data_IF_972133828901
#
_entry.id   IF_972133828901
#
_cell.length_a   1.000
_cell.length_b   1.000
_cell.length_c   1.000
_cell.angle_alpha   90.00
_cell.angle_beta   90.00
_cell.angle_gamma   90.00
#
_symmetry.space_group_name_H-M   'P 1'
#
loop_
_entity.id
_entity.type
_entity.pdbx_description
1 polymer ?
#
# COMPACT_ATOMS: atom_id res chain seq x y z
N UNK A 1 -18.27 17.37 -16.69
CA UNK A 1 -16.93 17.41 -15.99
C UNK A 1 -16.88 16.27 -14.96
N UNK A 2 -17.09 15.29 -15.78
CA UNK A 2 -17.20 14.02 -14.69
C UNK A 2 -17.30 13.02 -15.16
N UNK A 3 -15.88 12.50 -15.60
CA UNK A 3 -15.66 11.25 -16.40
C UNK A 3 -14.74 10.56 -15.25
N UNK A 4 -15.12 9.72 -14.98
CA UNK A 4 -14.42 8.72 -14.06
C UNK A 4 -13.21 8.17 -14.63
N UNK A 5 -12.11 8.78 -13.96
CA UNK A 5 -10.87 8.70 -14.05
C UNK A 5 -9.77 7.40 -13.73
N UNK A 6 -9.95 6.97 -12.40
CA UNK A 6 -9.60 5.40 -12.12
C UNK A 6 -10.65 4.60 -11.63
N UNK A 7 -9.93 3.46 -11.52
CA UNK A 7 -10.98 2.36 -10.14
C UNK A 7 -9.95 1.44 -9.67
N UNK A 8 -10.25 1.43 -8.23
CA UNK A 8 -9.29 1.08 -7.74
C UNK A 8 -10.55 -0.73 -7.24
N UNK A 9 -9.11 -1.55 -7.71
CA UNK A 9 -10.11 -2.96 -7.45
C UNK A 9 -8.89 -3.92 -6.08
N UNK A 10 -9.86 -4.01 -5.48
CA UNK A 10 -8.93 -4.86 -4.02
C UNK A 10 -9.25 -6.26 -3.95
N UNK A 11 -8.34 -6.89 -4.15
CA UNK A 11 -8.79 -8.47 -4.30
C UNK A 11 -7.95 -9.28 -2.90
N UNK A 12 -8.31 -10.54 -2.99
CA UNK A 12 -7.16 -11.31 -1.79
C UNK A 12 -7.17 -10.68 -0.70
N UNK A 13 -8.78 -10.31 -0.09
CA UNK A 13 -8.25 -10.26 1.12
C UNK A 13 -7.89 -11.01 2.22
N UNK A 14 -7.56 -10.92 3.24
CA UNK A 14 -7.01 -11.90 4.77
C UNK A 14 -7.09 -10.81 6.00
N UNK A 15 -7.75 -11.56 6.78
CA UNK A 15 -7.78 -11.05 8.22
C UNK A 15 -6.29 -11.28 9.01
N UNK A 16 -5.33 -10.25 9.28
CA UNK A 16 -4.18 -10.38 10.09
C UNK A 16 -4.20 -9.79 11.62
N UNK A 17 -4.05 -10.04 12.26
CA UNK A 17 -4.04 -9.54 13.77
C UNK A 17 -5.74 -9.18 14.02
N UNK A 18 -6.83 -9.22 13.59
CA UNK A 18 -8.18 -9.21 13.44
C UNK A 18 -8.34 -7.86 12.33
N UNK A 19 -7.97 -7.28 11.58
CA UNK A 19 -7.67 -6.25 10.64
C UNK A 19 -7.79 -7.10 9.07
N UNK A 20 -8.92 -6.68 8.60
CA UNK A 20 -8.86 -7.15 7.13
C UNK A 20 -8.42 -6.66 5.99
N UNK A 21 -7.40 -7.02 5.25
CA UNK A 21 -6.17 -6.40 4.20
C UNK A 21 -6.02 -6.45 3.54
N UNK A 22 -6.62 -6.37 2.18
CA UNK A 22 -6.28 -6.51 0.82
C UNK A 22 -4.87 -7.31 0.22
N UNK A 23 -4.58 -7.96 0.09
CA UNK A 23 -3.39 -8.60 -0.54
C UNK A 23 -3.14 -8.21 -1.42
N UNK A 24 -3.58 -7.63 -2.92
CA UNK A 24 -3.92 -7.33 -4.13
C UNK A 24 -5.01 -6.04 -4.43
N UNK A 25 -4.05 -5.21 -5.25
CA UNK A 25 -4.62 -3.90 -5.46
C UNK A 25 -4.72 -3.48 -6.70
N UNK A 26 -5.48 -3.38 -7.67
CA UNK A 26 -5.50 -3.25 -9.23
C UNK A 26 -5.96 -1.86 -9.41
N UNK A 27 -5.35 -0.45 -9.45
CA UNK A 27 -5.61 0.62 -10.14
C UNK A 27 -5.49 0.70 -11.92
N UNK A 28 -6.18 1.10 -12.02
CA UNK A 28 -6.52 1.35 -13.68
C UNK A 28 -6.78 2.66 -13.82
N UNK A 29 -6.25 3.48 -14.82
CA UNK A 29 -6.63 4.56 -15.41
C UNK A 29 -7.95 4.35 -16.53
N UNK A 30 -8.96 4.44 -16.38
CA UNK A 30 -10.10 3.85 -17.49
C UNK A 30 -10.28 4.76 -18.43
N UNK A 31 -9.47 6.04 -18.91
CA UNK A 31 -9.50 6.78 -19.58
C UNK A 31 -8.36 6.42 -20.56
N UNK A 32 -7.21 6.18 -20.25
CA UNK A 32 -5.78 5.82 -20.80
C UNK A 32 -5.44 4.25 -21.39
N UNK A 33 -6.46 3.55 -19.97
CA UNK A 33 -6.35 2.05 -19.83
C UNK A 33 -5.14 1.23 -19.54
N UNK A 34 -4.31 2.30 -19.22
CA UNK A 34 -2.80 1.96 -18.22
C UNK A 34 -3.36 1.66 -16.76
N UNK A 35 -2.61 0.44 -16.02
CA UNK A 35 -2.97 0.24 -14.89
C UNK A 35 -1.59 -0.29 -14.05
N UNK A 36 -1.59 -0.33 -13.09
CA UNK A 36 -0.76 -0.21 -12.21
C UNK A 36 -1.29 -1.86 -11.03
N UNK A 37 -0.51 -2.80 -10.15
CA UNK A 37 -1.13 -3.73 -9.45
C UNK A 37 0.19 -3.35 -7.80
N UNK A 38 -0.20 -3.50 -6.71
CA UNK A 38 0.30 -3.42 -5.91
C UNK A 38 0.34 -4.45 -4.92
N UNK A 39 0.76 -5.62 -5.16
CA UNK A 39 0.91 -6.94 -4.18
C UNK A 39 1.73 -6.59 -2.89
N UNK A 40 0.75 -7.21 -1.88
CA UNK A 40 1.68 -7.06 -0.24
C UNK A 40 1.69 -8.44 0.19
N UNK A 41 3.23 -8.66 0.91
CA UNK A 41 3.15 -9.78 1.33
C UNK A 41 3.76 -9.62 2.84
N UNK A 42 4.41 -11.07 3.61
CA UNK A 42 4.46 -10.79 4.91
C UNK A 42 4.18 -9.24 5.89
N UNK A 43 2.77 -8.67 5.56
CA UNK A 43 2.00 -8.10 6.48
C UNK A 43 2.23 -8.27 8.15
N UNK A 44 3.08 -7.22 8.85
CA UNK A 44 2.81 -7.67 10.57
C UNK A 44 2.15 -6.66 11.00
N UNK A 45 0.95 -6.40 11.67
CA UNK A 45 0.68 -5.53 13.02
C UNK A 45 0.89 -5.73 14.13
N UNK A 46 1.27 -4.35 14.90
CA UNK A 46 1.05 -4.61 16.42
C UNK A 46 2.48 -4.40 16.46
N UNK A 47 3.67 -4.53 15.18
CA UNK A 47 5.26 -4.65 15.97
C UNK A 47 5.48 -3.79 17.14
N UNK A 48 5.89 -4.17 18.02
CA UNK A 48 6.59 -3.52 19.07
C UNK A 48 7.75 -2.72 19.16
N UNK A 49 8.27 -3.22 18.18
CA UNK A 49 9.53 -2.37 18.27
C UNK A 49 10.13 -2.02 16.74
N UNK A 50 8.83 -1.07 16.28
CA UNK A 50 9.11 -0.39 15.19
C UNK A 50 9.86 0.88 15.62
N UNK A 51 10.85 0.69 15.36
CA UNK A 51 12.23 2.51 15.72
C UNK A 51 12.03 3.60 14.97
N UNK A 52 10.96 4.38 16.36
CA UNK A 52 10.32 5.84 16.05
C UNK A 52 12.10 6.61 15.25
N UNK A 53 12.75 6.40 14.96
CA UNK A 53 13.67 7.44 13.98
C UNK A 53 13.56 6.88 12.83
N UNK A 54 13.30 5.88 12.35
CA UNK A 54 12.45 5.96 10.95
C UNK A 54 11.52 6.45 10.23
N UNK A 55 10.94 7.57 11.37
CA UNK A 55 9.33 8.36 10.82
C UNK A 55 10.35 9.63 10.81
N UNK A 56 11.38 9.93 10.16
CA UNK A 56 12.17 11.52 10.69
C UNK A 56 12.24 11.27 9.45
N UNK A 57 12.46 12.92 8.98
CA UNK A 57 12.67 13.85 7.96
C UNK A 57 14.61 13.21 7.49
N UNK A 58 15.05 13.31 8.46
CA UNK A 58 16.32 12.47 8.25
C UNK A 58 16.68 11.81 8.38
N UNK A 59 15.91 10.54 8.86
CA UNK A 59 15.73 9.09 8.00
C UNK A 59 15.68 9.21 6.05
N UNK A 60 14.71 9.72 5.80
CA UNK A 60 14.20 9.58 4.61
C UNK A 60 16.23 9.90 3.47
N UNK A 61 16.28 11.27 4.25
CA UNK A 61 17.48 12.32 3.67
C UNK A 61 19.19 11.17 3.70
N UNK A 62 18.93 10.21 4.67
CA UNK A 62 20.08 9.58 5.01
C UNK A 62 19.92 8.29 3.92
N UNK A 63 19.43 8.01 3.44
CA UNK A 63 19.00 6.80 2.72
C UNK A 63 18.85 5.19 3.59
N UNK A 64 18.69 5.74 4.78
CA UNK A 64 18.24 4.52 6.00
C UNK A 64 17.46 3.43 5.86
N UNK A 65 16.27 3.79 4.88
CA UNK A 65 15.43 3.00 4.69
C UNK A 65 15.70 2.02 2.78
N UNK A 66 16.18 1.06 3.20
CA UNK A 66 16.23 0.38 1.94
C UNK A 66 15.56 -0.77 1.93
#
# INVERSE_FOLDING_TARGET
>A
QDQLHRVLTCTDFVTISGYTTAQKMKMENVQSGTWSIIETKNIVYDEQNVDDSLFTVAALEKGRIR
#
